data_IF_389671742760
#
_entry.id   IF_389671742760
#
_cell.length_a   1.000
_cell.length_b   1.000
_cell.length_c   1.000
_cell.angle_alpha   90.00
_cell.angle_beta   90.00
_cell.angle_gamma   90.00
#
_symmetry.space_group_name_H-M   'P 1'
#
loop_
_entity.id
_entity.type
_entity.pdbx_description
1 polymer ?
#
# COMPACT_ATOMS: atom_id res chain seq x y z
N UNK A 1 -12.07 38.59 6.48
CA UNK A 1 -11.47 37.88 5.60
C UNK A 1 -10.73 37.11 6.33
N UNK A 2 -11.11 35.46 6.81
CA UNK A 2 -10.59 35.01 7.54
C UNK A 2 -10.47 33.57 6.92
N UNK A 3 -10.35 33.23 5.21
CA UNK A 3 -10.56 32.29 4.39
C UNK A 3 -8.96 31.45 4.57
N UNK A 4 -8.08 31.67 5.54
CA UNK A 4 -6.81 31.05 5.60
C UNK A 4 -6.94 29.41 5.72
N UNK A 5 -7.25 29.29 7.02
CA UNK A 5 -7.63 28.44 7.98
C UNK A 5 -8.68 27.50 7.58
N UNK A 6 -9.63 27.72 7.23
CA UNK A 6 -10.54 26.95 6.62
C UNK A 6 -10.07 26.09 5.65
N UNK A 7 -9.42 26.64 4.63
CA UNK A 7 -8.41 25.88 3.23
C UNK A 7 -7.93 25.09 3.91
N UNK A 8 -6.94 25.09 4.72
CA UNK A 8 -5.97 24.55 5.77
C UNK A 8 -6.78 22.92 6.35
N UNK A 9 -8.16 23.36 7.14
CA UNK A 9 -8.89 22.27 7.70
C UNK A 9 -9.60 21.53 6.46
N UNK A 10 -9.94 21.75 5.35
CA UNK A 10 -10.26 21.23 4.05
C UNK A 10 -9.21 20.27 4.05
N UNK A 11 -8.12 20.95 3.38
CA UNK A 11 -7.36 20.05 2.94
C UNK A 11 -6.97 18.53 4.17
N UNK A 12 -6.54 18.71 5.60
CA UNK A 12 -6.23 18.19 5.98
C UNK A 12 -7.07 16.52 6.30
N UNK A 13 -8.14 16.65 6.33
CA UNK A 13 -9.94 16.33 6.02
C UNK A 13 -9.42 15.23 5.10
N UNK A 14 -9.08 16.17 3.84
CA UNK A 14 -9.46 15.19 2.23
C UNK A 14 -7.74 14.49 2.35
N UNK A 15 -7.05 14.80 3.05
CA UNK A 15 -5.56 13.67 3.09
C UNK A 15 -6.10 12.98 4.04
N UNK A 16 -6.58 12.73 5.04
CA UNK A 16 -6.65 11.38 5.70
C UNK A 16 -7.67 10.39 5.08
N UNK A 17 -8.62 10.95 4.61
CA UNK A 17 -9.68 10.26 3.27
C UNK A 17 -8.96 9.49 2.35
N UNK A 18 -8.02 9.91 1.64
CA UNK A 18 -6.72 8.96 0.84
C UNK A 18 -6.18 8.32 1.50
N UNK A 19 -5.60 8.71 2.83
CA UNK A 19 -5.02 7.62 3.57
C UNK A 19 -6.18 6.56 3.82
N UNK A 20 -7.16 6.10 4.41
CA UNK A 20 -8.07 5.66 4.58
C UNK A 20 -8.14 5.14 3.22
N UNK A 21 -8.86 5.55 2.46
CA UNK A 21 -9.22 4.78 1.31
C UNK A 21 -8.39 3.58 0.97
N UNK A 22 -6.29 4.38 1.13
CA UNK A 22 -5.48 3.90 0.19
C UNK A 22 -5.47 2.51 1.43
N UNK A 23 -5.23 2.69 2.62
CA UNK A 23 -5.17 1.38 3.80
C UNK A 23 -6.76 0.04 3.47
N UNK A 24 -7.53 0.72 2.53
CA UNK A 24 -8.78 -0.10 2.51
C UNK A 24 -8.70 -1.22 1.20
N UNK A 25 -7.90 -0.34 0.36
CA UNK A 25 -7.53 -0.79 -0.59
C UNK A 25 -6.26 -2.29 -0.62
N UNK A 26 -5.25 -1.54 0.41
CA UNK A 26 -4.36 -2.46 1.16
C UNK A 26 -4.89 -3.65 1.45
N UNK A 27 -6.02 -3.66 2.05
CA UNK A 27 -6.69 -4.86 2.98
C UNK A 27 -7.10 -5.49 2.24
N UNK A 28 -7.82 -4.81 1.25
CA UNK A 28 -8.57 -5.67 -0.10
C UNK A 28 -7.28 -6.72 -0.42
N UNK A 29 -6.48 -5.65 -1.28
CA UNK A 29 -5.06 -6.55 -1.95
C UNK A 29 -4.96 -8.12 -1.31
N UNK A 30 -4.78 -7.13 0.51
CA UNK A 30 -3.90 -8.93 0.92
C UNK A 30 -5.28 -9.61 1.91
N UNK A 31 -6.36 -9.45 1.27
CA UNK A 31 -7.26 -11.04 1.37
C UNK A 31 -7.23 -11.91 -0.28
N UNK A 32 -7.17 -10.75 -1.03
CA UNK A 32 -7.05 -11.54 -2.41
C UNK A 32 -5.89 -12.51 -2.87
N UNK A 33 -4.68 -11.81 -2.55
CA UNK A 33 -3.49 -12.26 -1.94
C UNK A 33 -3.47 -13.89 -1.00
N UNK A 34 -4.10 -13.98 -0.06
CA UNK A 34 -4.21 -15.51 0.44
C UNK A 34 -5.23 -16.25 -0.14
N UNK A 35 -6.22 -15.58 -0.30
CA UNK A 35 -7.04 -16.70 -1.74
C UNK A 35 -6.09 -17.27 -2.64
N UNK A 36 -4.94 -16.21 -3.73
CA UNK A 36 -4.62 -16.57 -4.78
C UNK A 36 -3.73 -17.91 -4.11
N UNK A 37 -3.33 -17.91 -3.21
CA UNK A 37 -2.17 -18.88 -2.38
C UNK A 37 -2.86 -19.99 -1.99
N UNK A 38 -3.84 -19.88 -1.46
CA UNK A 38 -4.98 -21.29 -1.07
C UNK A 38 -5.23 -21.81 -2.13
N UNK A 39 -6.17 -20.98 -3.27
CA UNK A 39 -6.13 -21.76 -4.60
C UNK A 39 -5.10 -22.03 -5.29
N UNK A 40 -4.26 -22.27 -5.39
CA UNK A 40 -2.95 -22.71 -5.93
C UNK A 40 -2.57 -24.44 -4.96
N UNK A 41 -2.55 -23.68 -3.60
CA UNK A 41 -2.05 -25.09 -2.95
C UNK A 41 -3.61 -25.95 -2.97
N UNK A 42 -4.17 -25.73 -3.08
CA UNK A 42 -5.66 -26.73 -3.60
C UNK A 42 -5.55 -27.18 -4.72
N UNK A 43 -5.19 -26.65 -5.79
CA UNK A 43 -4.98 -27.35 -7.16
C UNK A 43 -3.56 -28.32 -6.58
N UNK A 44 -2.61 -27.99 -6.11
CA UNK A 44 -1.31 -28.73 -5.76
C UNK A 44 -1.61 -30.34 -4.74
N UNK A 45 -2.23 -29.91 -4.43
CA UNK A 45 -3.51 -31.20 -3.27
C UNK A 45 -4.15 -32.08 -4.15
N UNK A 46 -5.00 -31.71 -5.08
CA UNK A 46 -5.98 -32.30 -5.96
C UNK A 46 -5.27 -32.97 -7.17
N UNK A 47 -4.07 -32.54 -7.78
CA UNK A 47 -4.22 -32.96 -9.06
C UNK A 47 -2.43 -33.99 -8.59
N UNK A 48 -2.53 -34.76 -7.49
CA UNK A 48 -1.45 -35.83 -6.82
C UNK A 48 -1.55 -37.07 -7.88
N UNK A 49 -1.64 -36.96 -9.19
CA UNK A 49 -1.03 -37.97 -10.39
C UNK A 49 -0.75 -37.28 -11.83
N UNK A 50 -1.45 -35.90 -12.09
CA UNK A 50 -1.13 -34.71 -13.54
C UNK A 50 0.43 -34.29 -13.00
N UNK A 51 1.44 -34.63 -13.65
CA UNK A 51 2.54 -34.34 -13.53
C UNK A 51 2.47 -32.37 -13.68
N UNK A 52 2.18 -31.99 -15.04
CA UNK A 52 2.31 -30.72 -15.23
C UNK A 52 1.26 -29.98 -14.43
N UNK A 53 -0.06 -30.22 -14.57
CA UNK A 53 -0.76 -29.48 -13.78
C UNK A 53 -0.16 -29.11 -11.96
N UNK A 54 0.51 -30.07 -11.49
CA UNK A 54 0.72 -30.17 -10.44
C UNK A 54 2.45 -29.11 -9.95
N UNK A 55 3.23 -28.87 -10.89
CA UNK A 55 3.88 -28.41 -11.31
C UNK A 55 3.65 -26.77 -11.75
N UNK A 56 3.07 -26.89 -12.39
CA UNK A 56 2.29 -25.15 -12.39
C UNK A 56 1.19 -24.75 -11.51
N UNK A 57 0.70 -25.35 -10.57
CA UNK A 57 0.48 -25.06 -9.05
C UNK A 57 1.25 -24.91 -8.62
N UNK A 58 2.72 -25.74 -8.03
CA UNK A 58 3.55 -25.51 -7.18
C UNK A 58 4.33 -24.04 -8.05
N UNK A 59 4.09 -23.70 -9.52
CA UNK A 59 5.05 -22.42 -9.57
C UNK A 59 4.18 -21.50 -8.93
N UNK A 60 2.53 -21.78 -8.88
CA UNK A 60 1.79 -20.40 -8.75
C UNK A 60 1.98 -20.36 -7.04
N UNK A 61 2.16 -21.30 -6.70
CA UNK A 61 2.75 -20.98 -4.80
C UNK A 61 3.43 -20.11 -4.43
N UNK A 62 4.63 -20.96 -5.28
CA UNK A 62 6.27 -19.91 -5.22
C UNK A 62 5.55 -18.30 -5.31
N UNK A 63 5.10 -18.24 -6.98
CA UNK A 63 4.86 -16.65 -7.11
C UNK A 63 4.12 -16.21 -6.66
N UNK A 64 3.11 -16.72 -5.74
CA UNK A 64 2.41 -16.52 -5.13
C UNK A 64 2.81 -15.38 -3.49
N UNK A 65 3.99 -16.55 -3.30
CA UNK A 65 4.95 -16.20 -1.94
C UNK A 65 5.58 -15.40 -2.20
N UNK A 66 6.25 -15.13 -3.36
CA UNK A 66 7.06 -13.97 -3.84
C UNK A 66 6.54 -12.40 -4.10
N UNK A 67 4.82 -12.32 -4.36
CA UNK A 67 3.89 -11.48 -4.04
C UNK A 67 3.45 -11.00 -3.05
N UNK A 68 3.73 -11.98 -1.96
CA UNK A 68 3.23 -11.65 -0.43
C UNK A 68 4.52 -11.47 0.84
N UNK A 69 5.79 -11.34 0.18
CA UNK A 69 7.19 -10.90 0.57
C UNK A 69 6.67 -9.56 0.15
N UNK A 70 6.78 -9.04 -1.05
CA UNK A 70 6.73 -7.97 -1.83
C UNK A 70 5.68 -7.01 -1.26
N UNK A 71 4.61 -7.61 -1.08
CA UNK A 71 3.09 -7.07 -0.65
C UNK A 71 3.35 -6.75 0.25
N UNK A 72 4.18 -7.49 1.48
CA UNK A 72 4.33 -7.35 2.65
C UNK A 72 5.57 -6.01 2.99
N UNK A 73 6.37 -5.66 2.35
CA UNK A 73 7.16 -4.89 2.19
C UNK A 73 6.51 -3.06 2.20
N UNK A 74 5.64 -3.13 0.98
CA UNK A 74 4.59 -2.74 0.46
C UNK A 74 4.15 -1.59 1.69
N UNK A 75 2.95 -2.68 2.20
CA UNK A 75 2.54 -2.13 3.73
C UNK A 75 2.78 -1.65 4.47
N UNK A 76 4.30 -2.09 5.32
CA UNK A 76 5.30 -1.96 5.38
C UNK A 76 5.46 0.23 5.76
N UNK A 77 6.17 0.01 4.34
CA UNK A 77 6.45 1.31 3.81
C UNK A 77 5.33 2.10 3.84
N UNK A 78 4.08 1.98 3.16
CA UNK A 78 3.00 2.71 3.13
C UNK A 78 2.58 3.05 4.51
N UNK A 79 2.65 2.23 5.78
CA UNK A 79 2.28 2.36 7.61
C UNK A 79 3.33 2.99 7.99
N UNK A 80 4.47 3.38 7.64
CA UNK A 80 5.46 4.09 7.74
C UNK A 80 5.47 5.48 7.70
N UNK A 81 5.11 5.43 6.25
CA UNK A 81 4.47 6.95 5.47
C UNK A 81 3.35 7.41 6.43
N UNK A 82 2.44 6.86 5.98
CA UNK A 82 1.09 7.41 6.90
C UNK A 82 1.24 7.84 8.43
N UNK A 83 1.93 6.86 9.33
CA UNK A 83 2.06 7.60 10.74
C UNK A 83 3.22 8.82 10.40
N UNK A 84 3.87 9.33 10.00
CA UNK A 84 4.42 10.45 9.81
C UNK A 84 3.59 11.49 9.53
N UNK A 85 2.83 11.26 7.89
CA UNK A 85 1.98 12.73 7.89
C UNK A 85 1.02 12.55 8.99
N UNK A 86 0.36 11.40 9.37
CA UNK A 86 -0.73 11.72 10.54
C UNK A 86 -0.02 12.96 12.05
N UNK A 87 1.27 12.33 12.03
CA UNK A 87 2.13 13.25 13.25
C UNK A 87 2.41 14.50 13.10
N UNK A 88 2.99 14.70 11.61
CA UNK A 88 2.96 16.27 10.95
C UNK A 88 1.80 16.61 11.31
N UNK A 89 0.71 16.54 10.71
CA UNK A 89 -0.18 16.78 10.70
C UNK A 89 -1.29 17.56 11.85
N UNK A 90 -0.72 16.93 13.33
CA UNK A 90 -1.11 17.04 14.25
C UNK A 90 -0.92 18.18 15.66
N UNK A 91 -2.07 19.13 15.17
CA UNK A 91 -1.57 20.38 15.86
C UNK A 91 -1.59 20.96 17.41
N UNK A 92 -0.82 19.36 18.23
CA UNK A 92 -0.23 19.10 19.52
C UNK A 92 1.12 19.22 19.32
N UNK A 93 1.88 18.64 18.01
CA UNK A 93 3.23 18.71 18.47
C UNK A 93 3.77 19.65 17.64
N UNK A 94 4.62 20.46 19.18
CA UNK A 94 5.49 21.64 18.61
C UNK A 94 6.39 22.19 18.36
N UNK A 95 6.61 21.47 17.15
CA UNK A 95 7.82 21.51 15.67
C UNK A 95 7.11 21.42 14.78
N UNK A 96 6.65 22.37 14.02
CA UNK A 96 6.32 22.57 12.29
C UNK A 96 7.82 22.02 11.70
N UNK A 97 7.53 20.67 10.93
CA UNK A 97 8.23 20.70 10.01
C UNK A 97 8.41 21.26 8.59
N UNK A 98 9.24 22.71 8.76
CA UNK A 98 9.46 23.56 7.40
C UNK A 98 9.29 22.55 6.49
N UNK A 99 8.60 21.88 5.58
CA UNK A 99 8.00 20.96 3.97
C UNK A 99 8.75 22.69 3.31
N UNK A 100 9.59 23.05 3.22
CA UNK A 100 10.09 24.13 2.21
C UNK A 100 10.52 23.19 0.63
N UNK A 101 10.02 23.76 -0.21
CA UNK A 101 9.47 23.01 -1.16
C UNK A 101 10.51 22.20 -2.06
N UNK A 102 10.48 20.49 -2.40
CA UNK A 102 11.17 20.41 -3.27
C UNK A 102 10.78 21.03 -5.17
N UNK A 103 10.96 21.26 -5.36
CA UNK A 103 11.23 22.35 -6.46
C UNK A 103 10.82 21.12 -8.16
N UNK A 104 9.20 21.66 -8.22
CA UNK A 104 9.72 21.20 -9.90
C UNK A 104 10.56 20.00 -10.85
N UNK A 105 10.03 19.02 -10.83
CA UNK A 105 9.89 18.15 -11.96
C UNK A 105 10.70 18.71 -13.21
N UNK A 106 11.66 19.56 -13.65
CA UNK A 106 11.47 19.23 -15.00
C UNK A 106 13.25 19.41 -15.84
N UNK A 107 13.49 17.91 -16.27
CA UNK A 107 14.63 17.79 -16.75
C UNK A 107 14.14 16.79 -17.47
N UNK A 108 13.65 17.66 -19.23
CA UNK A 108 13.37 17.33 -20.48
C UNK A 108 14.42 16.11 -21.34
N UNK A 109 14.27 15.10 -21.47
CA UNK A 109 14.79 14.28 -22.29
C UNK A 109 14.82 14.61 -23.79
N UNK A 110 16.60 15.61 -24.18
CA UNK A 110 16.97 15.76 -25.23
C UNK A 110 18.19 15.54 -25.29
#
# INVERSE_FOLDING_TARGET
MNTSSENSILSVTALHRLIDNAAGELAVAEEVLIDLCALFEAIVAATKGHELAHRLAALGVRTADEYRESFEGSKETYNHHSRKIIDATNPGSGERPCICGAEHSAREFA
#
